data_IF_236146420736
#
_entry.id   IF_236146420736
#
_cell.length_a   1.000
_cell.length_b   1.000
_cell.length_c   1.000
_cell.angle_alpha   90.00
_cell.angle_beta   90.00
_cell.angle_gamma   90.00
#
_symmetry.space_group_name_H-M   'P 1'
#
loop_
_entity.id
_entity.type
_entity.pdbx_description
1 polymer ?
#
# COMPACT_ATOMS: atom_id res chain seq x y z
N UNK A 1 -4.70 -9.66 18.44
CA UNK A 1 -4.99 -8.61 16.85
C UNK A 1 -5.30 -9.60 15.82
N UNK A 2 -7.00 -9.55 15.70
CA UNK A 2 -7.52 -10.49 14.36
C UNK A 2 -7.03 -9.56 12.82
N UNK A 3 -6.18 -10.41 12.77
CA UNK A 3 -5.02 -9.62 11.25
C UNK A 3 -6.22 -10.17 10.09
N UNK A 4 -7.36 -10.35 10.29
CA UNK A 4 -8.63 -11.42 9.11
C UNK A 4 -8.74 -9.76 8.31
N UNK A 5 -9.79 -9.31 9.61
CA UNK A 5 -10.70 -8.24 8.99
C UNK A 5 -9.80 -6.44 8.76
N UNK A 6 -9.00 -6.41 9.59
CA UNK A 6 -8.30 -5.24 8.84
C UNK A 6 -7.98 -5.31 7.09
N UNK A 7 -7.59 -6.31 6.81
CA UNK A 7 -6.67 -6.46 5.48
C UNK A 7 -7.70 -6.59 4.38
N UNK A 8 -9.19 -6.77 4.65
CA UNK A 8 -10.25 -6.54 3.78
C UNK A 8 -10.65 -5.02 4.04
N UNK A 9 -10.97 -4.36 4.65
CA UNK A 9 -10.90 -2.64 4.61
C UNK A 9 -9.84 -1.77 4.19
N UNK A 10 -8.44 -2.26 4.15
CA UNK A 10 -7.66 -2.07 3.56
C UNK A 10 -7.79 -1.77 1.52
N UNK A 11 -8.06 -3.37 1.44
CA UNK A 11 -8.26 -3.31 0.21
C UNK A 11 -9.34 -2.97 -0.66
N UNK A 12 -10.58 -2.58 0.32
CA UNK A 12 -11.26 -2.38 -0.18
C UNK A 12 -11.03 -0.17 -0.37
N UNK A 13 -10.80 0.16 0.89
CA UNK A 13 -9.69 1.36 0.01
C UNK A 13 -9.35 1.69 -0.74
N UNK A 14 -8.16 0.67 -0.90
CA UNK A 14 -7.43 0.84 -1.73
C UNK A 14 -8.03 0.72 -3.19
N UNK A 15 -9.18 -0.59 -3.46
CA UNK A 15 -9.85 -0.34 -4.81
C UNK A 15 -10.73 0.99 -5.33
N UNK A 16 -10.97 1.59 -3.97
CA UNK A 16 -11.84 2.66 -4.34
C UNK A 16 -11.17 4.04 -5.06
N UNK A 17 -9.97 4.22 -4.11
CA UNK A 17 -8.70 4.88 -4.46
C UNK A 17 -8.43 4.84 -5.86
N UNK A 18 -7.91 3.62 -6.25
CA UNK A 18 -7.45 3.40 -7.44
C UNK A 18 -8.19 3.26 -8.82
N UNK A 19 -9.46 3.36 -8.87
CA UNK A 19 -10.27 3.56 -9.52
C UNK A 19 -9.86 2.38 -10.85
N UNK A 20 -9.79 1.31 -10.66
CA UNK A 20 -9.64 0.48 -11.85
C UNK A 20 -10.17 0.31 -12.80
N UNK A 21 -9.79 0.17 -13.97
CA UNK A 21 -10.96 -0.38 -15.41
C UNK A 21 -11.17 -1.75 -15.28
N UNK A 22 -9.53 -2.30 -14.80
CA UNK A 22 -9.76 -3.90 -14.71
C UNK A 22 -10.58 -4.52 -13.88
N UNK A 23 -11.45 -5.46 -13.77
CA UNK A 23 -12.12 -6.64 -13.30
C UNK A 23 -11.56 -7.03 -12.39
N UNK A 24 -10.31 -7.11 -11.83
CA UNK A 24 -9.62 -7.42 -10.50
C UNK A 24 -8.07 -6.46 -10.44
N UNK A 25 -8.15 -6.21 -9.34
CA UNK A 25 -6.63 -6.02 -8.49
C UNK A 25 -6.36 -7.20 -7.91
N UNK A 26 -4.60 -6.87 -8.25
CA UNK A 26 -3.39 -7.63 -7.48
C UNK A 26 -2.62 -6.70 -6.70
N UNK A 27 -2.81 -7.22 -5.36
CA UNK A 27 -2.09 -7.20 -4.40
C UNK A 27 -1.08 -7.67 -4.33
N UNK A 28 0.19 -7.34 -4.43
CA UNK A 28 1.25 -8.13 -3.79
C UNK A 28 1.84 -7.65 -2.37
N UNK A 29 2.19 -8.59 -1.44
CA UNK A 29 2.63 -8.22 0.10
C UNK A 29 3.98 -9.14 -0.07
N UNK A 30 5.01 -8.59 -0.59
CA UNK A 30 6.07 -8.66 -0.21
C UNK A 30 6.89 -9.24 1.39
N UNK A 31 7.37 -10.70 1.13
CA UNK A 31 8.16 -10.74 2.96
C UNK A 31 9.01 -9.54 2.96
N UNK A 32 9.41 -8.74 3.81
CA UNK A 32 9.77 -7.37 3.75
C UNK A 32 10.69 -7.46 4.66
N UNK A 33 11.81 -6.93 5.64
CA UNK A 33 12.36 -6.63 6.67
C UNK A 33 11.74 -5.45 7.70
N UNK A 34 11.10 -6.02 8.43
CA UNK A 34 10.59 -5.22 9.73
C UNK A 34 11.28 -4.39 10.89
N UNK A 35 10.28 -3.25 11.08
CA UNK A 35 11.01 -2.77 12.34
C UNK A 35 10.87 -3.66 13.34
N UNK A 36 11.97 -3.22 14.46
CA UNK A 36 12.03 -3.93 15.39
C UNK A 36 11.86 -3.09 16.77
N UNK A 37 11.36 -2.06 16.54
CA UNK A 37 10.84 -0.53 17.22
C UNK A 37 9.58 -0.79 16.84
N UNK A 38 9.28 0.44 17.91
CA UNK A 38 7.55 0.93 17.61
C UNK A 38 7.47 2.12 17.01
N UNK A 39 8.37 3.02 16.88
CA UNK A 39 8.41 4.23 15.85
C UNK A 39 8.91 4.50 14.77
N UNK A 40 9.98 3.60 14.71
CA UNK A 40 10.73 3.18 12.92
C UNK A 40 9.71 3.48 11.72
N UNK A 41 8.55 2.89 11.99
CA UNK A 41 7.61 2.72 10.70
C UNK A 41 7.50 3.83 9.38
N UNK A 42 7.36 4.88 9.92
CA UNK A 42 7.29 5.69 8.90
C UNK A 42 8.52 5.93 7.98
N UNK A 43 9.88 5.60 8.78
CA UNK A 43 11.36 5.81 8.50
C UNK A 43 11.18 4.88 7.21
N UNK A 44 10.87 2.93 7.83
CA UNK A 44 10.73 2.04 6.86
C UNK A 44 9.97 2.34 5.84
N UNK A 45 8.47 2.83 6.15
CA UNK A 45 7.97 2.81 5.15
C UNK A 45 8.02 3.87 3.65
N UNK A 46 9.15 5.24 4.18
CA UNK A 46 9.92 5.75 3.46
C UNK A 46 10.39 5.01 2.25
N UNK A 47 11.46 4.38 2.87
CA UNK A 47 12.43 3.63 2.68
C UNK A 47 12.12 2.57 1.77
N UNK A 48 10.77 2.10 1.32
CA UNK A 48 9.84 1.40 1.16
C UNK A 48 9.43 1.69 -0.41
N UNK A 49 8.75 2.92 0.22
CA UNK A 49 8.29 3.83 -0.63
C UNK A 49 9.22 4.18 -2.04
N UNK A 50 10.31 4.68 -1.44
CA UNK A 50 11.65 5.12 -2.39
C UNK A 50 11.73 4.27 -3.39
N UNK A 51 11.99 2.75 -2.66
CA UNK A 51 12.56 2.09 -3.05
C UNK A 51 11.65 1.20 -4.63
N UNK A 52 10.49 0.65 -4.25
CA UNK A 52 8.99 0.47 -5.05
C UNK A 52 9.11 1.91 -6.19
N UNK A 53 9.39 3.20 -6.35
CA UNK A 53 8.89 4.13 -6.74
C UNK A 53 10.54 4.53 -8.09
N UNK A 54 11.42 3.69 -7.47
CA UNK A 54 13.13 3.38 -7.91
C UNK A 54 12.97 1.95 -8.77
N UNK A 55 11.49 1.15 -8.60
CA UNK A 55 11.36 -0.02 -9.38
C UNK A 55 12.79 -0.91 -8.85
N UNK A 56 13.03 -1.17 -7.23
CA UNK A 56 13.83 -1.95 -6.97
C UNK A 56 12.87 -2.58 -5.77
N UNK A 57 13.44 -3.58 -5.40
CA UNK A 57 12.27 -4.87 -4.41
C UNK A 57 12.83 -4.48 -3.06
N UNK A 58 12.15 -4.17 -2.35
CA UNK A 58 12.56 -3.76 -0.56
C UNK A 58 12.80 -5.44 -0.29
N UNK A 59 12.28 -6.43 -0.78
CA UNK A 59 12.65 -7.91 -0.25
C UNK A 59 13.54 -7.89 -0.56
N UNK A 60 14.22 -7.48 -1.08
CA UNK A 60 16.34 -7.57 -1.93
C UNK A 60 16.64 -7.12 -0.90
N UNK A 61 16.57 -6.32 0.30
CA UNK A 61 17.30 -5.42 0.56
C UNK A 61 17.61 -5.75 2.26
N UNK A 62 18.70 -4.93 2.73
CA UNK A 62 18.74 -5.41 4.03
C UNK A 62 19.14 -4.12 4.41
N UNK A 63 18.18 -3.34 5.41
CA UNK A 63 18.16 -2.21 5.37
C UNK A 63 18.95 -1.81 6.98
N UNK A 64 19.88 -0.51 6.53
CA UNK A 64 20.29 -0.38 8.18
C UNK A 64 19.67 0.96 8.98
N UNK A 65 18.74 0.41 9.68
CA UNK A 65 17.81 1.41 10.32
C UNK A 65 18.34 2.28 11.20
N UNK A 66 19.32 2.16 11.43
CA UNK A 66 20.67 3.05 12.77
C UNK A 66 21.03 4.03 11.56
N UNK A 67 20.93 4.39 10.39
CA UNK A 67 21.09 4.96 9.52
C UNK A 67 19.76 6.11 9.27
N UNK A 68 18.84 5.66 9.43
CA UNK A 68 17.67 6.42 8.48
C UNK A 68 17.71 7.78 8.89
N UNK A 69 17.17 7.98 10.34
CA UNK A 69 17.26 9.50 10.94
C UNK A 69 18.20 10.45 10.51
N UNK A 70 19.37 9.74 10.76
CA UNK A 70 20.33 11.02 9.89
C UNK A 70 20.71 11.15 8.46
N UNK A 71 20.09 10.43 8.13
CA UNK A 71 20.08 10.00 6.39
C UNK A 71 18.87 11.39 6.11
N UNK A 72 17.54 10.72 6.76
CA UNK A 72 16.84 11.24 6.51
C UNK A 72 16.99 12.80 6.72
N UNK A 73 17.41 13.24 7.72
CA UNK A 73 17.46 14.55 8.07
C UNK A 73 18.46 15.34 6.75
N UNK A 74 19.56 14.70 6.69
CA UNK A 74 20.46 15.45 5.23
C UNK A 74 19.36 15.62 4.08
N UNK A 75 18.58 14.80 3.48
CA UNK A 75 17.19 14.52 3.08
C UNK A 75 16.66 15.69 3.35
N UNK A 76 16.59 16.12 3.87
CA UNK A 76 15.53 17.32 3.85
C UNK A 76 16.13 19.03 3.81
N UNK A 77 17.62 19.08 3.88
CA UNK A 77 17.77 20.16 3.70
C UNK A 77 17.94 20.58 2.04
N UNK A 78 17.75 19.32 1.15
CA UNK A 78 17.88 19.91 -0.39
C UNK A 78 16.56 19.48 -0.21
N UNK A 79 16.03 19.26 0.44
CA UNK A 79 14.22 18.71 -0.15
C UNK A 79 13.76 17.58 -0.64
N UNK A 80 15.04 16.88 -1.15
CA UNK A 80 15.35 15.41 -2.45
C UNK A 80 15.54 14.29 -1.22
N UNK A 81 14.42 13.54 -1.30
CA UNK A 81 14.76 12.02 -0.38
C UNK A 81 15.62 10.93 -1.53
N UNK A 82 17.02 10.75 -1.02
CA UNK A 82 17.63 9.97 -2.01
C UNK A 82 16.76 8.70 -1.28
N UNK A 83 17.82 6.88 -2.49
CA UNK A 83 17.91 5.86 -1.81
C UNK A 83 18.36 5.94 -0.18
N UNK A 84 17.35 5.28 0.81
CA UNK A 84 17.88 5.07 2.33
C UNK A 84 19.38 3.98 2.01
N UNK A 85 20.09 4.08 3.38
CA UNK A 85 20.90 3.03 3.59
C UNK A 85 20.19 1.74 3.75
N UNK A 86 21.05 0.83 2.57
CA UNK A 86 20.59 -0.33 2.23
C UNK A 86 21.36 -1.25 2.06
N UNK A 87 21.58 -2.36 1.75
CA UNK A 87 22.25 -3.72 1.51
C UNK A 87 22.00 -4.41 0.22
N UNK A 88 22.00 -4.72 -1.02
CA UNK A 88 21.72 -5.26 -1.82
C UNK A 88 21.54 -6.96 -1.21
N UNK A 89 20.61 -7.90 -1.23
CA UNK A 89 20.77 -9.30 -0.63
C UNK A 89 20.69 -9.90 -2.11
N UNK A 90 22.37 -11.07 -1.97
CA UNK A 90 21.60 -12.02 -3.29
C UNK A 90 21.66 -13.10 -2.37
N UNK A 91 20.17 -13.37 -2.74
CA UNK A 91 19.21 -14.69 -2.36
C UNK A 91 19.61 -15.51 -3.74
N UNK A 92 19.85 -16.69 -3.30
CA UNK A 92 19.99 -17.98 -4.31
C UNK A 92 18.19 -18.17 -4.21
N UNK A 93 17.41 -18.14 -3.26
CA UNK A 93 15.93 -18.36 -3.22
C UNK A 93 15.26 -16.79 -3.22
N UNK A 94 14.08 -16.34 -3.85
CA UNK A 94 13.53 -15.47 -3.81
C UNK A 94 12.44 -15.27 -2.49
N UNK A 95 12.49 -14.10 -1.63
CA UNK A 95 11.98 -14.16 -0.87
C UNK A 95 10.24 -14.23 -1.30
N UNK A 96 9.74 -14.68 0.12
CA UNK A 96 8.27 -15.30 -0.16
C UNK A 96 7.59 -14.03 -0.29
N UNK A 97 6.61 -13.79 -1.38
CA UNK A 97 5.23 -12.82 -1.47
C UNK A 97 3.70 -13.81 -1.44
N UNK A 98 3.11 -12.84 -1.11
CA UNK A 98 1.66 -13.02 -0.55
C UNK A 98 0.65 -12.26 -2.11
N UNK A 99 0.41 -13.34 -2.86
CA UNK A 99 -0.71 -12.92 -3.88
C UNK A 99 -2.00 -12.83 -3.62
N UNK A 100 -2.40 -11.53 -3.40
CA UNK A 100 -3.96 -11.51 -2.94
C UNK A 100 -5.00 -10.63 -4.70
N UNK A 101 -5.95 -11.60 -5.27
CA UNK A 101 -6.86 -11.00 -6.29
C UNK A 101 -7.67 -10.52 -5.88
N UNK A 102 -7.94 -9.38 -5.38
CA UNK A 102 -9.27 -8.76 -5.46
C UNK A 102 -10.39 -8.68 -6.49
N UNK A 103 -11.58 -9.43 -6.42
CA UNK A 103 -12.43 -8.93 -8.18
C UNK A 103 -12.88 -7.30 -7.78
N UNK A 104 -13.06 -6.45 -8.47
CA UNK A 104 -14.02 -5.03 -8.33
C UNK A 104 -15.39 -5.76 -9.60
N UNK A 105 -16.61 -5.53 -8.70
CA UNK A 105 -17.91 -5.88 -9.44
C UNK A 105 -18.84 -4.13 -8.99
N UNK A 106 -18.47 -3.52 -9.95
CA UNK A 106 -19.68 -2.52 -10.36
C UNK A 106 -19.21 -1.22 -11.18
N UNK A 107 -19.97 -0.87 -11.78
CA UNK A 107 -19.85 0.30 -12.40
C UNK A 107 -19.24 1.51 -11.62
N UNK A 108 -19.70 1.73 -10.35
CA UNK A 108 -19.21 2.34 -9.25
C UNK A 108 -18.00 1.94 -8.98
N UNK A 109 -17.29 0.81 -9.42
CA UNK A 109 -15.82 0.00 -8.64
C UNK A 109 -15.42 0.11 -7.33
N UNK A 110 -16.64 -0.22 -6.38
CA UNK A 110 -16.35 -0.60 -5.38
C UNK A 110 -15.94 -2.07 -4.95
N UNK A 111 -15.61 -2.57 -4.13
CA UNK A 111 -14.92 -4.09 -3.86
C UNK A 111 -16.40 -4.70 -3.44
N UNK A 112 -16.43 -5.94 -3.62
CA UNK A 112 -17.37 -6.98 -3.32
C UNK A 112 -17.51 -7.31 -1.94
N UNK A 113 -18.24 -7.07 -1.17
CA UNK A 113 -18.11 -7.15 0.50
C UNK A 113 -18.72 -8.63 0.87
N UNK A 114 -19.15 -9.26 0.08
CA UNK A 114 -20.27 -10.12 0.42
C UNK A 114 -22.10 -9.88 1.24
N UNK A 115 -21.70 -8.89 1.45
CA UNK A 115 -23.30 -7.68 1.97
C UNK A 115 -24.22 -7.86 0.52
N UNK A 116 -25.72 -6.88 1.07
CA UNK A 116 -26.47 -6.27 0.09
C UNK A 116 -25.92 -5.70 -1.04
N UNK A 117 -25.58 -5.99 -2.38
CA UNK A 117 -24.83 -4.98 -3.26
C UNK A 117 -25.58 -3.98 -3.67
N UNK A 118 -25.02 -2.50 -2.53
CA UNK A 118 -25.75 -1.47 -2.74
C UNK A 118 -25.83 -1.00 -4.25
N UNK A 119 -27.33 -0.95 -4.81
CA UNK A 119 -27.36 -0.57 -6.46
C UNK A 119 -26.85 0.59 -6.64
N UNK A 120 -26.48 0.89 -8.03
CA UNK A 120 -25.75 2.03 -8.27
C UNK A 120 -26.97 3.46 -8.52
N UNK A 121 -28.25 2.70 -8.92
CA UNK A 121 -29.32 4.01 -8.98
C UNK A 121 -28.96 4.89 -7.59
N UNK A 122 -28.97 4.39 -6.37
CA UNK A 122 -29.26 5.30 -4.96
C UNK A 122 -28.04 6.21 -4.67
N UNK A 123 -27.21 5.82 -5.43
CA UNK A 123 -25.52 7.06 -4.81
C UNK A 123 -26.04 8.53 -5.81
N UNK A 124 -27.00 8.46 -6.92
CA UNK A 124 -27.08 8.85 -7.49
C UNK A 124 -28.08 9.78 -7.01
N UNK A 125 -28.96 9.69 -6.11
CA UNK A 125 -30.40 10.30 -5.63
C UNK A 125 -29.55 11.02 -4.42
N UNK A 126 -28.78 10.49 -3.73
CA UNK A 126 -28.23 10.84 -2.78
C UNK A 126 -27.21 12.40 -2.58
N UNK A 127 -27.34 12.41 -3.79
CA UNK A 127 -25.82 13.91 -4.54
C UNK A 127 -26.78 14.73 -4.64
N UNK A 128 -28.23 14.66 -5.69
CA UNK A 128 -29.21 15.86 -5.98
C UNK A 128 -30.18 16.08 -5.02
N UNK A 129 -30.42 15.77 -3.89
CA UNK A 129 -31.05 16.14 -2.92
C UNK A 129 -30.06 17.23 -2.14
N UNK A 130 -28.58 17.45 -2.18
CA UNK A 130 -27.79 18.15 -1.60
C UNK A 130 -27.32 19.41 -2.52
N UNK A 131 -28.17 19.78 -3.46
CA UNK A 131 -27.59 20.83 -4.46
C UNK A 131 -29.00 21.64 -4.51
N UNK A 132 -29.89 21.50 -3.92
CA UNK A 132 -31.55 22.30 -3.87
C UNK A 132 -32.07 22.60 -2.24
N UNK A 133 -31.05 22.70 -1.70
CA UNK A 133 -31.35 23.46 -0.27
C UNK A 133 -29.97 24.86 -0.11
#
# INVERSE_FOLDING_TARGET
MRTGDAALEVKESVATIMKSLNWHILFHFPEVEQQKDGSSCGLFALAFAFDVCDRKDPSLREYLPDNFCPHFRTCLIPQEITSFPSRKITMAVKPRSILRRVKIFCHCRLPDSDDDMVNAQNVLTGITSLALE
#
